data_IF_779876458875
#
_entry.id   IF_779876458875
#
_cell.length_a   1.000
_cell.length_b   1.000
_cell.length_c   1.000
_cell.angle_alpha   90.00
_cell.angle_beta   90.00
_cell.angle_gamma   90.00
#
_symmetry.space_group_name_H-M   'P 1'
#
loop_
_entity.id
_entity.type
_entity.pdbx_description
1 polymer ?
#
# COMPACT_ATOMS: atom_id res chain seq x y z
N UNK A 1 -26.03 -2.28 -2.79
CA UNK A 1 -24.69 -1.82 -2.50
C UNK A 1 -24.35 -1.95 -3.94
N UNK A 2 -24.26 -2.69 -4.91
CA UNK A 2 -23.34 -2.97 -6.21
C UNK A 2 -24.40 -1.46 -7.10
N UNK A 3 -25.45 -1.38 -7.26
CA UNK A 3 -26.03 -0.53 -8.00
C UNK A 3 -25.54 1.01 -7.82
N UNK A 4 -24.90 1.04 -6.25
CA UNK A 4 -24.78 2.45 -5.60
C UNK A 4 -23.17 2.62 -6.38
N UNK A 5 -22.53 1.58 -6.53
CA UNK A 5 -21.23 1.59 -7.35
C UNK A 5 -20.76 1.74 -8.14
N UNK A 6 -22.06 2.02 -9.08
CA UNK A 6 -22.27 2.07 -10.73
C UNK A 6 -22.15 3.88 -11.12
N UNK A 7 -22.49 4.65 -10.05
CA UNK A 7 -22.54 5.93 -10.11
C UNK A 7 -21.54 6.63 -9.21
N UNK A 8 -20.62 5.42 -9.11
CA UNK A 8 -19.61 6.28 -8.81
C UNK A 8 -17.98 5.26 -8.07
N UNK A 9 -17.05 6.00 -7.89
CA UNK A 9 -16.07 6.91 -7.48
C UNK A 9 -15.22 7.18 -8.73
N UNK A 10 -14.93 7.97 -8.97
CA UNK A 10 -13.93 8.69 -10.00
C UNK A 10 -12.38 8.38 -10.06
N UNK A 11 -12.27 8.01 -8.95
CA UNK A 11 -10.83 8.01 -8.24
C UNK A 11 -10.68 6.77 -7.83
N UNK A 12 -9.04 5.80 -7.66
CA UNK A 12 -8.75 4.44 -7.69
C UNK A 12 -7.92 4.41 -6.39
N UNK A 13 -8.23 5.63 -5.41
CA UNK A 13 -7.37 5.86 -3.97
C UNK A 13 -8.75 4.63 -2.85
N UNK A 14 -7.35 4.41 -2.01
CA UNK A 14 -7.93 3.40 -0.87
C UNK A 14 -9.25 4.08 0.49
N UNK A 15 -8.79 5.45 -0.05
CA UNK A 15 -10.07 5.65 1.40
C UNK A 15 -11.28 5.83 0.72
N UNK A 16 -11.70 6.45 -0.51
CA UNK A 16 -12.89 6.91 -1.13
C UNK A 16 -13.22 6.59 -2.77
N UNK A 17 -12.11 5.64 -3.36
CA UNK A 17 -12.40 4.99 -4.79
C UNK A 17 -12.14 3.65 -4.75
N UNK A 18 -11.78 3.41 -6.17
CA UNK A 18 -11.91 2.20 -6.96
C UNK A 18 -11.06 0.74 -5.54
N UNK A 19 -10.01 1.68 -5.05
CA UNK A 19 -9.08 0.46 -4.63
C UNK A 19 -9.74 0.33 -2.83
N UNK A 20 -9.93 1.14 -2.30
CA UNK A 20 -11.10 0.71 -1.16
C UNK A 20 -12.30 0.03 -0.91
N UNK A 21 -12.99 -0.17 -2.08
CA UNK A 21 -14.02 -1.07 -2.49
C UNK A 21 -13.52 -2.52 -2.58
N UNK A 22 -12.73 -2.89 -3.83
CA UNK A 22 -11.60 -3.87 -4.10
C UNK A 22 -11.54 -4.42 -2.79
N UNK A 23 -10.75 -3.45 -1.55
CA UNK A 23 -10.31 -3.91 -0.43
C UNK A 23 -11.23 -4.48 0.45
N UNK A 24 -12.56 -3.46 0.72
CA UNK A 24 -13.47 -4.46 1.00
C UNK A 24 -14.42 -5.28 0.57
N UNK A 25 -14.63 -5.85 -0.99
CA UNK A 25 -15.27 -6.97 -1.40
C UNK A 25 -14.08 -8.03 -1.23
N UNK A 26 -12.43 -8.22 -1.09
CA UNK A 26 -11.90 -9.05 -0.76
C UNK A 26 -11.68 -9.47 0.65
N UNK A 27 -11.99 -8.51 1.87
CA UNK A 27 -12.42 -8.91 2.84
C UNK A 27 -13.85 -10.12 3.39
N UNK A 28 -14.87 -9.37 2.74
CA UNK A 28 -16.08 -9.76 2.92
C UNK A 28 -16.21 -11.33 1.97
N UNK A 29 -15.32 -11.20 0.98
CA UNK A 29 -15.61 -12.16 -0.25
C UNK A 29 -15.22 -13.84 0.78
N UNK A 30 -14.45 -14.12 1.45
CA UNK A 30 -13.86 -15.15 2.57
C UNK A 30 -15.18 -15.63 3.39
N UNK A 31 -16.08 -14.67 3.42
CA UNK A 31 -16.98 -14.77 4.99
C UNK A 31 -18.38 -15.49 4.49
N UNK A 32 -18.43 -16.73 5.10
CA UNK A 32 -20.21 -17.46 4.89
C UNK A 32 -21.01 -16.40 5.12
N UNK A 33 -21.92 -16.63 3.85
CA UNK A 33 -23.05 -16.15 3.56
C UNK A 33 -23.34 -14.60 2.76
N UNK A 34 -21.60 -14.55 2.43
CA UNK A 34 -21.83 -13.40 1.72
C UNK A 34 -21.67 -13.66 -0.28
N UNK A 35 -22.50 -12.97 -1.05
CA UNK A 35 -22.50 -13.78 -2.38
C UNK A 35 -20.57 -13.50 -2.83
N UNK A 36 -20.26 -14.13 -4.14
CA UNK A 36 -19.25 -14.36 -5.30
C UNK A 36 -19.28 -12.74 -5.75
N UNK A 37 -18.02 -11.95 -5.25
CA UNK A 37 -17.94 -10.42 -5.78
C UNK A 37 -16.94 -10.67 -6.60
N UNK A 38 -16.40 -12.14 -7.35
CA UNK A 38 -15.10 -12.15 -8.14
C UNK A 38 -15.01 -11.15 -9.38
N UNK A 39 -16.19 -11.43 -10.54
CA UNK A 39 -16.32 -10.96 -11.31
C UNK A 39 -16.07 -9.08 -10.75
N UNK A 40 -16.90 -8.75 -9.95
CA UNK A 40 -16.62 -6.96 -9.60
C UNK A 40 -15.42 -6.70 -9.14
N UNK A 41 -14.49 -7.63 -8.60
CA UNK A 41 -12.95 -7.76 -7.84
C UNK A 41 -12.37 -7.64 -9.18
N UNK A 42 -12.39 -8.47 -10.26
CA UNK A 42 -11.37 -8.52 -11.21
C UNK A 42 -11.83 -6.99 -12.19
N UNK A 43 -12.81 -6.95 -12.63
CA UNK A 43 -13.18 -5.61 -13.17
C UNK A 43 -12.50 -4.53 -12.57
N UNK A 44 -12.92 -4.31 -11.38
CA UNK A 44 -12.54 -2.60 -10.84
C UNK A 44 -10.79 -3.52 -10.64
N UNK A 45 -10.00 -4.19 -10.36
CA UNK A 45 -8.64 -4.34 -10.44
C UNK A 45 -7.80 -4.34 -12.15
N UNK A 46 -8.59 -4.60 -13.07
CA UNK A 46 -8.27 -4.08 -14.61
C UNK A 46 -8.45 -2.44 -14.69
N UNK A 47 -9.42 -1.70 -14.18
CA UNK A 47 -9.37 -0.47 -14.32
C UNK A 47 -7.93 0.39 -13.48
N UNK A 48 -7.77 -0.48 -11.92
CA UNK A 48 -6.57 0.20 -10.98
C UNK A 48 -5.57 -0.03 -11.74
N UNK A 49 -5.44 -1.37 -12.57
CA UNK A 49 -4.03 -1.40 -13.62
C UNK A 49 -3.78 -0.37 -14.41
N UNK A 50 -4.87 -0.54 -15.19
CA UNK A 50 -4.63 0.51 -16.47
C UNK A 50 -4.53 2.07 -15.90
N UNK A 51 -4.49 2.76 -14.47
CA UNK A 51 -4.55 3.96 -14.27
C UNK A 51 -2.97 3.97 -13.00
N UNK A 52 -2.30 2.89 -13.14
CA UNK A 52 -0.87 3.14 -12.51
C UNK A 52 0.20 3.84 -13.08
N UNK A 53 0.23 5.21 -12.15
CA UNK A 53 1.24 6.07 -12.41
C UNK A 53 0.16 7.32 -12.79
N UNK A 54 -0.54 7.55 -12.91
CA UNK A 54 -1.78 8.40 -13.20
C UNK A 54 -1.99 9.32 -11.97
N UNK A 55 -2.42 8.85 -10.95
CA UNK A 55 -2.15 9.56 -9.76
C UNK A 55 -0.87 10.62 -9.68
N UNK A 56 -0.99 11.74 -9.07
CA UNK A 56 0.17 12.68 -8.63
C UNK A 56 -0.16 12.34 -6.88
N UNK A 57 -1.27 12.09 -6.43
CA UNK A 57 -0.97 11.79 -5.15
C UNK A 57 -0.32 10.70 -4.20
N UNK A 58 0.45 10.72 -3.33
CA UNK A 58 1.14 9.89 -2.76
C UNK A 58 0.73 9.25 -1.39
N UNK A 59 1.76 7.99 -0.68
CA UNK A 59 0.85 7.29 0.30
C UNK A 59 -0.05 6.03 0.07
N UNK A 60 -0.77 5.21 0.75
CA UNK A 60 -1.48 4.78 0.65
C UNK A 60 -2.97 4.94 0.74
N UNK A 61 -3.25 6.41 1.12
CA UNK A 61 -4.69 7.01 1.05
C UNK A 61 -4.96 6.86 -0.17
N UNK A 62 -3.91 7.61 -0.49
CA UNK A 62 -4.83 8.61 -1.83
C UNK A 62 -3.54 7.98 -3.28
N UNK A 63 -2.66 7.34 -2.97
CA UNK A 63 -2.15 7.38 -3.87
C UNK A 63 -2.00 5.76 -4.49
N UNK A 64 -1.13 5.74 -5.26
CA UNK A 64 -0.90 4.20 -6.12
C UNK A 64 -0.54 2.68 -5.24
N UNK A 65 -0.05 3.14 -3.45
CA UNK A 65 0.42 2.14 -3.03
C UNK A 65 -1.07 1.58 -2.39
N UNK A 66 -2.14 2.29 -2.42
CA UNK A 66 -3.37 1.64 -2.39
C UNK A 66 -4.01 0.38 -3.10
N UNK A 67 -3.66 1.36 -4.24
CA UNK A 67 -3.77 -0.21 -5.44
C UNK A 67 -3.06 -1.43 -5.39
N UNK A 68 -1.47 -0.63 -4.68
CA UNK A 68 -0.87 -1.96 -4.95
C UNK A 68 -0.91 -2.66 -3.32
N UNK A 69 -1.54 -2.69 -2.42
CA UNK A 69 -1.95 -3.50 -1.25
C UNK A 69 -3.27 -4.33 -1.98
N UNK A 70 -4.30 -3.91 -2.54
CA UNK A 70 -5.08 -4.78 -3.32
C UNK A 70 -4.91 -6.15 -4.05
N UNK A 71 -3.88 -5.38 -5.27
CA UNK A 71 -3.29 -6.29 -5.55
C UNK A 71 -2.77 -7.37 -4.77
N UNK A 72 -1.62 -7.58 -3.55
CA UNK A 72 -0.71 -8.08 -2.91
C UNK A 72 -2.03 -8.95 -2.46
N UNK A 73 -3.40 -8.78 -1.95
CA UNK A 73 -3.77 -9.14 -1.46
C UNK A 73 -4.86 -9.97 -2.47
N UNK A 74 -5.01 -9.86 -4.06
CA UNK A 74 -5.79 -10.49 -5.33
C UNK A 74 -4.34 -11.73 -5.17
N UNK A 75 -3.21 -11.65 -5.16
CA UNK A 75 -2.02 -12.27 -5.93
C UNK A 75 -1.71 -13.40 -4.91
N UNK A 76 -2.32 -12.87 -3.33
CA UNK A 76 -2.18 -14.25 -2.35
C UNK A 76 -3.48 -14.91 -2.33
N UNK A 77 -4.69 -14.05 -2.60
CA UNK A 77 -5.62 -15.39 -3.20
C UNK A 77 -6.05 -16.48 -4.56
N UNK A 78 -5.06 -15.44 -5.90
CA UNK A 78 -5.17 -16.46 -6.78
C UNK A 78 -3.91 -16.86 -7.22
N UNK A 79 -2.90 -16.59 -6.68
CA UNK A 79 -1.31 -16.43 -7.29
C UNK A 79 -1.02 -16.19 -8.43
N UNK A 80 -2.23 -15.70 -9.16
CA UNK A 80 -1.83 -14.91 -10.79
C UNK A 80 -0.60 -13.83 -10.66
N UNK A 81 0.65 -14.13 -11.52
CA UNK A 81 1.86 -13.17 -11.46
C UNK A 81 1.62 -11.76 -11.63
N UNK A 82 0.45 -11.27 -12.59
CA UNK A 82 -0.13 -10.40 -12.85
C UNK A 82 -0.65 -9.28 -11.54
N UNK A 83 -0.78 -9.65 -10.76
CA UNK A 83 -0.85 -8.79 -10.04
C UNK A 83 0.15 -8.41 -9.18
N UNK A 84 1.51 -9.45 -9.02
CA UNK A 84 2.75 -9.15 -8.03
C UNK A 84 3.16 -8.56 -9.04
N UNK A 85 2.99 -8.51 -10.59
CA UNK A 85 4.05 -7.29 -11.46
C UNK A 85 3.61 -6.34 -11.16
N UNK A 86 1.98 -6.11 -10.99
CA UNK A 86 1.26 -4.21 -11.08
C UNK A 86 2.00 -3.70 -9.71
N UNK A 87 2.35 -4.68 -8.84
CA UNK A 87 3.14 -3.83 -7.62
C UNK A 87 4.45 -3.86 -7.66
N UNK A 88 5.15 -4.39 -8.56
CA UNK A 88 6.40 -4.12 -9.16
C UNK A 88 6.37 -2.81 -9.39
N UNK A 89 5.45 -2.97 -10.43
CA UNK A 89 5.64 -1.65 -11.16
C UNK A 89 5.15 -0.39 -10.59
N UNK A 90 4.20 -0.52 -9.43
CA UNK A 90 4.05 0.73 -8.58
C UNK A 90 5.68 0.57 -8.01
N UNK A 91 5.99 0.02 -7.08
CA UNK A 91 7.28 0.05 -6.21
C UNK A 91 8.19 1.13 -6.72
N UNK A 92 8.56 0.28 -7.89
CA UNK A 92 9.48 1.09 -8.86
C UNK A 92 9.20 2.34 -9.35
N UNK A 93 8.31 3.27 -9.71
CA UNK A 93 8.05 4.27 -10.29
C UNK A 93 8.25 5.28 -8.61
N UNK A 94 7.34 4.66 -7.60
CA UNK A 94 7.62 5.71 -6.07
C UNK A 94 9.93 5.21 -6.39
N UNK A 95 9.91 4.42 -5.77
CA UNK A 95 11.57 4.16 -6.02
C UNK A 95 12.21 4.72 -6.77
N UNK A 96 11.93 5.04 -7.66
CA UNK A 96 12.92 6.06 -8.68
C UNK A 96 12.27 7.31 -8.65
N UNK A 97 11.44 7.75 -7.93
CA UNK A 97 11.00 9.45 -7.86
C UNK A 97 11.77 9.32 -6.50
N UNK A 98 11.83 8.64 -5.56
CA UNK A 98 12.57 9.07 -4.15
C UNK A 98 14.15 8.52 -4.07
N UNK A 99 14.47 8.41 -5.66
CA UNK A 99 16.22 7.52 -5.54
C UNK A 99 17.05 8.86 -4.93
N UNK A 100 16.88 9.96 -5.47
CA UNK A 100 17.88 10.96 -4.95
C UNK A 100 17.43 11.73 -3.63
N UNK A 101 16.41 11.01 -3.01
CA UNK A 101 16.09 11.89 -1.90
C UNK A 101 16.75 11.27 -1.06
N UNK A 102 16.78 11.75 0.37
CA UNK A 102 17.49 11.12 1.80
C UNK A 102 16.20 10.38 1.82
N UNK A 103 16.89 8.92 2.34
CA UNK A 103 15.88 7.82 2.83
C UNK A 103 15.63 7.86 4.42
N UNK A 104 16.51 8.88 5.19
CA UNK A 104 16.45 9.03 6.59
C UNK A 104 15.58 10.30 6.74
N UNK A 105 14.81 11.13 5.62
CA UNK A 105 13.71 12.14 5.55
C UNK A 105 12.13 12.11 5.69
N UNK A 106 12.26 10.64 5.37
CA UNK A 106 10.66 10.54 4.67
C UNK A 106 10.43 10.46 3.08
N UNK A 107 9.51 10.04 2.99
CA UNK A 107 8.44 10.80 1.70
C UNK A 107 8.07 11.56 1.41
N UNK A 108 7.94 12.47 0.97
CA UNK A 108 7.53 13.58 0.27
C UNK A 108 5.99 13.42 0.35
N UNK A 109 4.69 13.85 1.47
CA UNK A 109 3.34 14.07 0.88
C UNK A 109 2.91 14.99 -0.13
N UNK A 110 2.63 14.89 -0.87
CA UNK A 110 1.92 15.95 -1.60
C UNK A 110 0.70 16.25 -1.80
N UNK A 111 -0.19 16.95 -1.08
CA UNK A 111 -1.27 17.36 -1.13
C UNK A 111 -1.84 18.44 -1.66
N UNK A 112 -3.08 18.52 -2.34
CA UNK A 112 -3.56 19.90 -2.75
C UNK A 112 -3.12 21.08 -1.64
N UNK A 113 -3.14 20.82 -0.60
CA UNK A 113 -2.81 21.84 0.50
C UNK A 113 -1.37 22.15 0.96
N UNK A 114 -1.03 20.76 0.73
CA UNK A 114 0.51 20.82 1.80
C UNK A 114 1.87 20.07 0.47
N UNK A 115 2.47 20.74 0.05
CA UNK A 115 3.79 20.38 -1.09
C UNK A 115 4.74 20.43 -0.19
N UNK A 116 5.46 18.63 -0.22
CA UNK A 116 6.65 18.93 0.10
C UNK A 116 6.78 18.66 1.69
N UNK A 117 5.91 18.41 2.41
CA UNK A 117 6.14 17.69 3.74
C UNK A 117 6.29 16.42 3.73
N UNK A 118 7.03 16.16 4.39
CA UNK A 118 7.77 14.47 4.39
C UNK A 118 6.98 13.91 5.64
N UNK A 119 6.47 13.07 5.63
CA UNK A 119 5.32 12.33 6.47
C UNK A 119 6.02 11.05 6.61
N UNK A 120 5.78 10.87 7.48
CA UNK A 120 6.51 9.07 8.36
C UNK A 120 5.54 8.55 8.31
N UNK A 121 4.17 8.45 8.19
CA UNK A 121 3.14 7.75 8.62
C UNK A 121 2.20 6.99 7.60
N UNK A 122 1.65 6.64 8.41
CA UNK A 122 1.30 4.75 7.47
C UNK A 122 -0.11 5.58 6.35
N UNK A 123 -0.66 6.06 6.24
CA UNK A 123 -1.21 6.41 5.20
C UNK A 123 -0.95 7.18 4.06
N UNK A 124 -0.18 8.20 4.73
CA UNK A 124 0.42 9.44 4.07
C UNK A 124 2.29 9.54 3.84
N UNK A 125 2.86 8.41 4.13
CA UNK A 125 3.91 8.73 4.32
C UNK A 125 4.85 7.27 4.36
N UNK A 126 6.25 7.48 4.86
CA UNK A 126 7.39 6.63 4.94
C UNK A 126 6.54 4.93 5.17
N UNK A 127 5.77 5.25 6.24
CA UNK A 127 5.53 3.42 7.03
C UNK A 127 4.51 2.93 6.38
N UNK A 128 3.89 3.60 4.87
CA UNK A 128 2.87 3.29 3.77
C UNK A 128 3.55 2.36 3.13
N UNK A 129 4.49 2.81 2.58
CA UNK A 129 5.67 2.48 1.54
C UNK A 129 6.64 1.45 2.00
N UNK A 130 6.99 1.47 3.62
CA UNK A 130 7.55 0.30 4.16
C UNK A 130 7.14 -1.11 4.37
N UNK A 131 5.46 -0.83 4.34
CA UNK A 131 4.58 -1.71 4.91
C UNK A 131 4.45 -2.25 3.53
N UNK A 132 4.28 -1.78 2.26
CA UNK A 132 3.74 -2.36 1.17
C UNK A 132 5.11 -2.94 0.37
N UNK A 133 6.31 -2.69 0.42
CA UNK A 133 7.89 -3.27 0.07
C UNK A 133 8.07 -4.36 0.97
N UNK A 134 7.41 -4.37 2.27
CA UNK A 134 7.76 -5.43 2.92
C UNK A 134 6.65 -6.87 2.67
N UNK A 135 5.67 -6.39 2.26
CA UNK A 135 4.76 -7.50 1.82
C UNK A 135 4.77 -8.04 0.63
N UNK A 136 5.56 -6.97 0.19
CA UNK A 136 5.61 -7.33 -1.92
C UNK A 136 7.08 -8.29 -1.53
N UNK A 137 7.78 -8.23 -0.74
CA UNK A 137 9.59 -8.77 -0.57
C UNK A 137 9.04 -10.07 0.04
N UNK A 138 8.32 -10.20 1.15
CA UNK A 138 7.65 -11.32 1.62
C UNK A 138 7.32 -12.61 0.29
N UNK A 139 6.95 -11.93 -0.76
CA UNK A 139 6.23 -12.60 -1.60
C UNK A 139 7.13 -13.01 -3.17
N UNK A 140 8.28 -12.76 -2.71
CA UNK A 140 9.52 -12.84 -4.13
C UNK A 140 10.34 -12.90 -3.63
N UNK A 141 10.97 -14.18 -4.54
CA UNK A 141 12.76 -15.05 -4.27
C UNK A 141 13.22 -14.21 -4.16
N UNK A 142 13.84 -12.78 -4.64
CA UNK A 142 15.06 -11.86 -4.86
C UNK A 142 14.38 -10.72 -4.00
N UNK A 143 14.19 -10.57 -2.51
CA UNK A 143 14.11 -9.32 -2.12
C UNK A 143 15.31 -8.58 -1.59
N UNK A 144 15.28 -7.39 -1.44
CA UNK A 144 16.16 -6.73 -1.51
C UNK A 144 15.98 -5.57 0.23
N UNK A 145 16.26 -6.34 0.80
CA UNK A 145 16.26 -5.93 2.17
C UNK A 145 17.04 -5.14 3.00
N UNK A 146 18.28 -5.10 2.23
CA UNK A 146 19.15 -3.54 2.60
C UNK A 146 18.31 -2.37 2.06
N UNK A 147 17.74 -2.61 1.15
CA UNK A 147 16.91 -1.65 0.80
C UNK A 147 15.47 -0.89 1.67
N UNK A 148 14.73 -1.76 2.14
CA UNK A 148 13.61 -1.66 3.34
C UNK A 148 14.45 -1.70 4.12
N UNK A 149 15.66 -1.91 4.70
CA UNK A 149 16.40 -1.58 6.11
C UNK A 149 16.66 0.13 5.98
N UNK A 150 17.09 0.21 4.99
CA UNK A 150 17.22 1.98 4.84
C UNK A 150 16.26 2.87 4.89
N UNK A 151 15.18 2.44 4.34
CA UNK A 151 13.82 2.80 4.20
C UNK A 151 12.92 2.98 6.06
N UNK A 152 13.57 1.65 6.80
CA UNK A 152 13.25 1.63 7.85
C UNK A 152 13.90 2.60 9.13
N UNK A 153 15.28 3.60 8.56
CA UNK A 153 15.34 4.43 9.64
C UNK A 153 14.97 5.90 9.44
N UNK A 154 13.91 5.73 8.74
CA UNK A 154 13.30 6.95 8.44
C UNK A 154 11.87 6.87 9.36
N UNK A 155 11.75 5.31 9.78
CA UNK A 155 10.52 5.54 11.31
C UNK A 155 11.24 6.16 12.40
N UNK A 156 12.59 5.92 12.43
CA UNK A 156 12.97 6.64 13.80
C UNK A 156 13.22 7.86 14.44
N UNK A 157 12.07 8.07 14.55
CA UNK A 157 11.76 9.94 14.95
C UNK A 157 11.59 10.01 16.35
N UNK A 158 12.20 11.35 16.83
CA UNK A 158 12.66 11.74 18.40
C UNK A 158 10.98 12.19 18.85
N UNK A 159 10.19 12.33 18.13
CA UNK A 159 8.48 12.36 18.34
C UNK A 159 7.65 12.57 17.19
N UNK A 160 6.35 12.07 17.07
CA UNK A 160 5.13 11.64 16.42
C UNK A 160 4.15 13.20 17.17
N UNK A 161 3.33 14.05 16.24
CA UNK A 161 2.17 14.83 16.82
C UNK A 161 1.38 13.87 16.73
N UNK A 162 0.90 12.68 16.47
CA UNK A 162 -0.39 12.09 16.98
C UNK A 162 0.00 10.68 16.95
N UNK A 163 -1.05 10.12 17.78
CA UNK A 163 -0.66 8.73 18.23
C UNK A 163 -1.89 7.68 17.69
N UNK A 164 -2.48 8.25 16.48
CA UNK A 164 -3.37 7.54 15.65
C UNK A 164 -2.87 6.69 14.70
N UNK A 165 -3.73 5.62 14.24
CA UNK A 165 -3.30 4.58 12.91
C UNK A 165 -2.94 5.08 12.13
N UNK A 166 -3.92 5.82 11.34
CA UNK A 166 -3.58 6.72 10.03
C UNK A 166 -2.30 7.92 9.68
N UNK A 167 -2.42 8.81 10.74
CA UNK A 167 -1.46 9.96 10.75
C UNK A 167 -0.47 10.01 12.03
N UNK A 168 -0.10 8.63 12.39
CA UNK A 168 0.31 8.90 13.89
C UNK A 168 1.39 7.25 14.68
N UNK A 169 1.69 7.67 15.85
CA UNK A 169 2.57 6.08 16.09
C UNK A 169 1.84 5.19 16.12
N UNK A 170 0.86 4.69 16.29
CA UNK A 170 0.21 3.67 16.29
C UNK A 170 0.37 2.99 14.74
N UNK A 171 0.50 4.01 13.93
CA UNK A 171 0.16 3.28 12.42
C UNK A 171 1.72 2.38 11.74
N UNK A 172 2.73 3.26 12.71
CA UNK A 172 4.34 3.02 12.71
C UNK A 172 4.38 1.75 13.55
N UNK A 173 4.25 1.57 15.05
CA UNK A 173 4.12 0.51 15.37
C UNK A 173 3.31 -0.69 14.48
N UNK A 174 2.33 -0.46 13.96
CA UNK A 174 1.71 -1.69 13.58
C UNK A 174 2.50 -2.04 12.46
N UNK A 175 3.45 -1.68 11.31
CA UNK A 175 4.25 -1.58 10.35
C UNK A 175 4.99 -2.45 11.19
N UNK A 176 5.99 -1.94 12.26
CA UNK A 176 7.49 -2.48 12.62
C UNK A 176 6.58 -4.04 13.25
N UNK A 177 5.21 -3.76 13.95
CA UNK A 177 4.77 -5.49 14.47
C UNK A 177 4.58 -6.25 13.62
N UNK A 178 4.16 -5.65 12.20
CA UNK A 178 3.87 -7.11 11.27
C UNK A 178 4.75 -7.68 11.00
N UNK A 179 6.24 -6.59 10.29
CA UNK A 179 7.42 -7.15 10.36
C UNK A 179 8.13 -8.48 11.58
N UNK A 180 8.52 -7.44 12.46
CA UNK A 180 8.78 -8.25 13.48
C UNK A 180 8.22 -9.91 13.53
N UNK A 181 6.64 -9.96 13.67
CA UNK A 181 5.54 -11.53 13.39
C UNK A 181 5.88 -11.75 12.57
N UNK A 182 6.41 -11.63 10.97
CA UNK A 182 6.80 -12.23 9.98
C UNK A 182 8.10 -12.61 9.99
N UNK A 183 9.02 -12.40 10.61
CA UNK A 183 10.57 -12.84 10.68
C UNK A 183 10.64 -13.46 11.30
N UNK A 184 9.17 -13.99 12.78
CA UNK A 184 9.52 -15.26 13.37
C UNK A 184 8.95 -16.54 12.48
N UNK A 185 8.71 -16.08 10.73
CA UNK A 185 8.34 -17.60 9.68
C UNK A 185 9.25 -17.97 8.85
N UNK A 186 10.28 -16.80 9.21
CA UNK A 186 11.48 -17.25 8.23
C UNK A 186 12.09 -18.56 8.93
N UNK A 187 12.50 -19.39 8.03
CA UNK A 187 13.68 -19.99 8.66
C UNK A 187 15.08 -19.51 8.87
N UNK A 188 15.93 -18.81 10.09
CA UNK A 188 16.93 -19.10 10.48
C UNK A 188 17.91 -19.77 8.67
N UNK A 189 18.33 -19.06 8.28
CA UNK A 189 19.32 -19.05 7.12
C UNK A 189 20.48 -19.30 7.66
#
# INVERSE_FOLDING_TARGET
>A
LLERIKNEPQNNTLCNGYAGIVLTLQLISNKRGYPDFTKHITSMLMRLQSDIGKTTDEGLEYGDLGSALVFLMEYKRTKQMNYLSNVKLILKNYLETYKNENPFTGISYNSHKWKNIRSPYLMNGSAGLIFILFKYYCLTDNPNWDLLYKYLDSLNLPFTYNYGVNNGTAGILLVIKTMLKSQRKIPNQ
#
